data_IF_394885855318
#
_entry.id   IF_394885855318
#
_cell.length_a   1.000
_cell.length_b   1.000
_cell.length_c   1.000
_cell.angle_alpha   90.00
_cell.angle_beta   90.00
_cell.angle_gamma   90.00
#
_symmetry.space_group_name_H-M   'P 1'
#
loop_
_entity.id
_entity.type
_entity.pdbx_description
1 polymer ?
#
# COMPACT_ATOMS: atom_id res chain seq x y z
N UNK A 1 -1.94 -22.54 63.45
CA UNK A 1 -1.33 -22.06 64.72
C UNK A 1 -0.54 -21.67 64.73
N UNK A 2 0.19 -20.44 66.06
CA UNK A 2 1.45 -19.87 66.30
C UNK A 2 1.46 -20.49 67.71
N UNK A 3 3.05 -20.69 68.24
CA UNK A 3 3.30 -19.75 68.93
C UNK A 3 4.35 -19.11 69.02
N UNK A 4 4.95 -17.89 69.03
CA UNK A 4 6.19 -17.45 69.16
C UNK A 4 6.76 -16.99 70.45
N UNK A 5 8.39 -17.23 70.62
CA UNK A 5 8.90 -16.57 71.96
C UNK A 5 10.00 -16.11 71.50
N UNK A 6 10.53 -14.62 71.95
CA UNK A 6 11.55 -14.10 71.16
C UNK A 6 12.97 -14.65 71.90
N UNK A 7 14.08 -13.67 71.95
CA UNK A 7 14.78 -12.95 72.49
C UNK A 7 16.41 -12.41 71.94
N UNK A 8 16.83 -11.33 72.16
CA UNK A 8 18.44 -11.02 71.97
C UNK A 8 19.06 -10.78 70.99
N UNK A 9 18.83 -9.47 70.35
CA UNK A 9 20.13 -8.77 69.81
C UNK A 9 21.48 -8.54 70.25
N UNK A 10 22.59 -8.29 70.35
CA UNK A 10 22.89 -6.53 70.38
C UNK A 10 23.37 -6.19 69.90
N UNK A 11 23.65 -4.43 70.20
CA UNK A 11 23.61 -3.16 68.68
C UNK A 11 25.20 -3.52 68.69
N UNK A 12 25.32 -2.50 67.64
CA UNK A 12 26.69 -1.52 67.99
C UNK A 12 25.92 -0.69 66.71
N UNK A 13 25.55 0.89 67.43
CA UNK A 13 26.22 2.21 67.27
C UNK A 13 27.26 2.45 66.12
N UNK A 14 27.56 4.07 65.62
CA UNK A 14 27.11 5.03 65.80
C UNK A 14 27.43 5.81 64.50
N UNK A 15 27.25 6.50 63.85
CA UNK A 15 27.20 8.20 63.23
C UNK A 15 28.65 8.52 62.91
N UNK A 16 28.74 9.72 61.98
CA UNK A 16 27.87 10.91 61.48
C UNK A 16 29.28 11.30 60.28
N UNK A 17 28.69 12.77 59.79
CA UNK A 17 27.96 13.41 59.83
C UNK A 17 27.64 13.74 58.59
N UNK A 18 27.00 15.06 57.88
CA UNK A 18 27.08 15.73 56.53
C UNK A 18 28.46 16.65 56.27
N UNK A 19 28.34 16.88 55.10
CA UNK A 19 28.40 18.71 54.52
C UNK A 19 29.22 19.06 53.07
N UNK A 20 27.97 19.77 52.36
CA UNK A 20 27.98 20.47 51.31
C UNK A 20 28.38 21.85 51.85
N UNK A 21 29.05 22.66 51.26
CA UNK A 21 28.76 23.57 49.68
C UNK A 21 30.00 24.23 48.75
N UNK A 22 29.57 24.51 47.63
CA UNK A 22 30.45 25.86 47.17
C UNK A 22 30.41 25.36 45.65
N UNK A 23 30.15 26.64 45.33
CA UNK A 23 30.02 27.14 43.82
C UNK A 23 30.76 29.08 44.44
N UNK A 24 31.39 29.65 43.32
CA UNK A 24 31.60 29.31 42.16
C UNK A 24 33.48 29.16 41.57
N UNK A 25 34.08 29.87 40.24
CA UNK A 25 33.59 30.91 39.52
C UNK A 25 33.63 30.85 37.62
N UNK A 26 33.57 32.05 37.52
CA UNK A 26 33.40 31.47 35.66
C UNK A 26 34.36 32.12 34.72
N UNK A 27 35.32 31.81 33.75
CA UNK A 27 35.80 32.51 32.45
C UNK A 27 36.03 31.25 31.67
N UNK A 28 35.93 32.02 30.62
CA UNK A 28 36.79 32.46 28.84
C UNK A 28 36.76 31.37 28.12
N UNK A 29 36.06 31.24 27.09
CA UNK A 29 36.65 30.71 25.69
C UNK A 29 37.42 29.37 24.88
N UNK A 30 36.99 29.48 23.96
CA UNK A 30 37.11 27.73 23.36
C UNK A 30 36.13 27.52 22.21
N UNK A 31 35.87 28.56 21.29
CA UNK A 31 34.76 28.73 20.05
C UNK A 31 35.54 27.51 19.21
N UNK A 32 34.78 26.10 18.94
CA UNK A 32 35.91 25.47 17.66
C UNK A 32 34.55 24.44 17.26
N UNK A 33 33.57 25.18 16.30
CA UNK A 33 32.51 24.82 15.53
C UNK A 33 33.25 23.78 14.44
N UNK A 34 33.02 22.20 14.82
CA UNK A 34 33.38 21.61 13.86
C UNK A 34 31.58 21.14 12.74
N UNK A 35 31.08 21.48 12.02
CA UNK A 35 30.03 21.72 11.44
C UNK A 35 30.34 20.21 10.14
N UNK A 36 30.08 19.25 10.80
CA UNK A 36 29.84 18.18 9.82
C UNK A 36 28.46 17.98 9.36
N UNK A 37 27.98 18.48 8.45
CA UNK A 37 26.56 18.42 7.65
C UNK A 37 26.37 16.74 7.53
N UNK A 38 25.14 15.86 7.84
CA UNK A 38 24.51 14.45 7.13
C UNK A 38 24.05 14.34 6.07
N UNK A 39 24.03 15.79 5.58
CA UNK A 39 23.78 15.55 3.89
C UNK A 39 24.31 15.46 2.91
N UNK A 40 25.67 14.82 3.02
CA UNK A 40 26.68 14.37 2.31
C UNK A 40 27.24 12.89 2.65
N UNK A 41 26.01 12.10 2.02
CA UNK A 41 26.53 10.99 2.30
C UNK A 41 25.64 10.34 0.79
N UNK A 42 25.65 10.72 -0.18
CA UNK A 42 24.93 10.04 -1.40
C UNK A 42 25.60 8.46 -1.69
N UNK A 43 25.52 7.59 -1.87
CA UNK A 43 26.13 6.70 -1.78
C UNK A 43 25.53 6.21 -3.55
N UNK A 44 26.76 6.28 -4.00
CA UNK A 44 26.28 5.93 -5.79
C UNK A 44 25.31 4.81 -6.13
N UNK A 45 24.38 4.39 -5.81
CA UNK A 45 23.65 2.85 -5.90
C UNK A 45 22.33 2.88 -7.73
N UNK A 46 22.50 4.05 -8.04
CA UNK A 46 21.50 3.84 -9.30
C UNK A 46 22.16 3.46 -10.64
N UNK A 47 23.34 3.36 -10.79
CA UNK A 47 24.33 3.10 -12.01
C UNK A 47 24.56 1.78 -12.58
N UNK A 48 24.08 0.72 -11.25
CA UNK A 48 24.57 -1.07 -11.50
C UNK A 48 23.23 -1.49 -11.79
N UNK A 49 22.21 -1.13 -11.32
CA UNK A 49 21.03 -1.56 -11.34
C UNK A 49 19.85 -1.84 -12.47
N UNK A 50 20.06 0.03 -12.72
CA UNK A 50 19.72 0.22 -14.30
C UNK A 50 20.44 -1.16 -15.22
N UNK A 51 22.12 -1.12 -15.09
CA UNK A 51 22.68 -1.90 -16.28
C UNK A 51 22.10 -3.12 -16.27
N UNK A 52 22.17 -3.94 -15.25
CA UNK A 52 21.36 -5.17 -14.92
C UNK A 52 19.73 -5.60 -15.34
N UNK A 53 18.86 -4.48 -15.11
CA UNK A 53 17.28 -4.52 -15.92
C UNK A 53 17.62 -4.07 -17.22
N UNK A 54 18.65 -3.74 -18.30
CA UNK A 54 18.09 -3.66 -19.63
C UNK A 54 18.93 -4.29 -20.04
N UNK A 55 20.18 -5.20 -19.26
CA UNK A 55 20.70 -6.70 -20.13
C UNK A 55 19.90 -8.27 -19.85
N UNK A 56 18.83 -8.18 -18.57
CA UNK A 56 18.07 -8.86 -18.91
C UNK A 56 16.60 -8.93 -20.24
N UNK A 57 16.38 -7.60 -20.50
CA UNK A 57 15.34 -7.50 -21.24
C UNK A 57 15.61 -7.35 -22.68
N UNK A 58 17.37 -7.94 -23.34
CA UNK A 58 17.69 -7.97 -24.15
C UNK A 58 17.72 -9.35 -24.82
N UNK A 59 17.68 -10.33 -23.91
CA UNK A 59 17.96 -11.61 -23.43
C UNK A 59 16.70 -12.71 -23.90
N UNK A 60 15.45 -11.83 -24.02
CA UNK A 60 14.40 -11.86 -24.15
C UNK A 60 13.36 -11.34 -25.24
N UNK A 61 14.18 -11.81 -26.50
CA UNK A 61 13.73 -11.41 -27.82
C UNK A 61 13.34 -12.71 -29.07
N UNK A 62 12.24 -12.73 -29.52
CA UNK A 62 11.98 -13.26 -30.58
C UNK A 62 12.39 -14.94 -30.70
N UNK A 63 11.22 -15.52 -31.03
CA UNK A 63 10.88 -17.03 -32.27
C UNK A 63 10.88 -15.61 -33.45
N UNK A 64 12.18 -16.30 -34.26
CA UNK A 64 12.13 -15.49 -35.26
C UNK A 64 11.65 -16.83 -36.12
N UNK A 65 10.60 -16.31 -36.87
CA UNK A 65 9.52 -17.28 -37.67
C UNK A 65 10.34 -16.84 -39.22
N UNK A 66 11.14 -17.68 -40.14
CA UNK A 66 11.63 -17.28 -41.72
C UNK A 66 10.74 -17.74 -42.54
N UNK A 67 10.49 -16.97 -43.74
CA UNK A 67 9.52 -17.11 -44.45
C UNK A 67 10.44 -17.78 -45.35
N UNK A 68 9.09 -18.55 -46.19
CA UNK A 68 9.80 -19.62 -46.92
C UNK A 68 9.34 -18.58 -48.51
N UNK A 69 10.07 -18.80 -49.47
CA UNK A 69 10.46 -18.92 -51.34
C UNK A 69 8.77 -18.68 -51.77
N UNK A 70 9.01 -18.21 -52.90
CA UNK A 70 7.71 -18.61 -53.53
C UNK A 70 7.54 -19.92 -54.65
N UNK A 71 6.29 -20.10 -54.83
CA UNK A 71 6.62 -21.04 -56.15
C UNK A 71 4.90 -20.65 -56.87
N UNK A 72 5.11 -20.74 -58.14
CA UNK A 72 3.21 -20.65 -58.84
C UNK A 72 3.61 -21.62 -59.71
N UNK A 73 2.64 -22.15 -60.26
CA UNK A 73 1.84 -21.69 -61.46
C UNK A 73 0.11 -21.07 -61.42
N UNK A 74 -0.17 -20.62 -62.17
CA UNK A 74 -1.30 -19.85 -62.88
C UNK A 74 -2.31 -20.96 -63.44
N UNK A 75 -3.70 -20.73 -63.16
CA UNK A 75 -4.57 -21.01 -64.18
C UNK A 75 -6.01 -19.47 -64.20
N UNK A 76 -6.22 -18.92 -65.52
CA UNK A 76 -6.85 -19.00 -65.77
C UNK A 76 -8.62 -17.48 -65.49
N UNK A 77 -8.93 -16.29 -65.90
CA UNK A 77 -9.81 -16.05 -66.35
C UNK A 77 -11.33 -15.96 -64.90
N UNK A 78 -11.70 -14.58 -64.95
CA UNK A 78 -12.82 -14.38 -64.13
C UNK A 78 -13.18 -12.84 -63.64
N UNK A 79 -12.67 -11.61 -64.78
CA UNK A 79 -13.19 -10.25 -64.89
C UNK A 79 -14.57 -10.06 -64.48
N UNK A 80 -14.45 -9.88 -63.01
CA UNK A 80 -15.42 -8.77 -62.36
C UNK A 80 -14.90 -7.64 -61.97
N UNK A 81 -15.02 -6.14 -62.48
CA UNK A 81 -14.46 -4.79 -61.75
C UNK A 81 -15.58 -4.49 -60.63
N UNK A 82 -14.68 -5.38 -59.46
CA UNK A 82 -15.65 -4.22 -58.14
C UNK A 82 -14.75 -2.65 -58.16
N UNK A 83 -15.32 -1.56 -57.34
CA UNK A 83 -14.94 -0.63 -57.49
C UNK A 83 -13.85 -0.86 -56.00
N UNK A 84 -12.92 0.19 -56.48
CA UNK A 84 -11.58 0.38 -55.71
C UNK A 84 -11.82 1.15 -54.60
N UNK A 85 -11.91 0.18 -53.19
CA UNK A 85 -11.65 0.41 -52.39
C UNK A 85 -10.60 1.51 -51.98
N UNK A 86 -11.74 2.56 -51.10
CA UNK A 86 -10.43 3.74 -50.82
C UNK A 86 -9.85 2.89 -49.93
N UNK A 87 -8.54 3.31 -50.31
CA UNK A 87 -7.36 2.09 -49.33
C UNK A 87 -6.64 3.75 -47.80
N UNK A 88 -7.75 3.62 -47.78
CA UNK A 88 -7.69 4.33 -45.95
C UNK A 88 -7.09 3.45 -45.17
N UNK A 89 -5.90 3.38 -44.92
CA UNK A 89 -5.45 2.44 -43.68
C UNK A 89 -6.42 2.60 -42.33
N UNK A 90 -7.41 1.54 -42.33
CA UNK A 90 -8.34 1.64 -41.06
C UNK A 90 -7.10 1.34 -40.14
N UNK A 91 -6.72 2.56 -39.13
CA UNK A 91 -5.83 2.39 -38.24
C UNK A 91 -6.26 1.35 -37.43
N UNK A 92 -5.44 0.59 -36.61
CA UNK A 92 -5.98 -1.15 -35.87
C UNK A 92 -6.41 0.07 -34.44
N UNK A 93 -7.73 -0.92 -33.80
CA UNK A 93 -8.29 -0.13 -32.12
C UNK A 93 -8.29 -1.34 -31.79
N UNK A 94 -8.47 -1.13 -30.15
CA UNK A 94 -9.08 -2.15 -29.79
C UNK A 94 -10.65 -2.01 -28.93
N UNK A 95 -11.23 -3.57 -29.21
CA UNK A 95 -12.42 -3.28 -29.11
C UNK A 95 -12.76 -4.11 -27.86
N UNK A 96 -12.65 -3.67 -26.35
CA UNK A 96 -12.85 -4.54 -25.44
C UNK A 96 -14.24 -5.59 -25.17
N UNK A 97 -15.00 -5.13 -26.28
CA UNK A 97 -16.04 -6.53 -26.49
C UNK A 97 -15.94 -7.44 -26.91
N UNK A 98 -15.13 -7.34 -28.12
CA UNK A 98 -14.72 -8.77 -28.61
C UNK A 98 -13.45 -9.19 -28.91
N UNK A 99 -12.31 -8.63 -28.18
CA UNK A 99 -11.02 -8.79 -27.81
C UNK A 99 -10.77 -9.69 -26.65
N UNK A 100 -10.22 -10.89 -26.98
CA UNK A 100 -9.73 -11.60 -25.24
C UNK A 100 -8.28 -11.91 -25.92
N UNK A 101 -7.69 -11.80 -24.30
CA UNK A 101 -6.34 -12.14 -24.03
C UNK A 101 -6.09 -13.56 -23.51
N UNK A 102 -4.88 -13.48 -23.50
CA UNK A 102 -4.29 -14.64 -22.98
C UNK A 102 -3.92 -14.65 -21.99
N UNK A 103 -4.15 -15.32 -20.57
CA UNK A 103 -4.04 -15.25 -19.14
C UNK A 103 -2.78 -15.17 -19.03
N UNK A 104 -2.13 -13.75 -18.37
CA UNK A 104 -0.82 -13.82 -18.16
C UNK A 104 -0.43 -14.58 -16.91
N UNK A 105 -0.89 -15.55 -16.24
CA UNK A 105 -0.24 -16.66 -15.52
C UNK A 105 0.41 -17.71 -16.46
N UNK A 106 2.03 -17.96 -16.39
CA UNK A 106 2.57 -19.21 -17.29
C UNK A 106 1.68 -20.32 -17.18
N UNK A 107 1.05 -20.57 -18.04
CA UNK A 107 1.19 -21.80 -18.07
C UNK A 107 -0.42 -22.27 -18.59
N UNK A 108 -1.22 -21.07 -18.55
CA UNK A 108 -2.26 -20.95 -18.48
C UNK A 108 -3.09 -20.14 -19.68
N UNK A 109 -4.07 -21.08 -20.99
CA UNK A 109 -4.17 -21.01 -22.15
C UNK A 109 -5.58 -20.48 -22.17
N UNK A 110 -6.20 -20.35 -21.08
CA UNK A 110 -7.28 -19.60 -21.05
C UNK A 110 -7.72 -18.05 -21.33
N UNK A 111 -8.63 -17.88 -22.42
CA UNK A 111 -9.16 -16.27 -22.77
C UNK A 111 -9.43 -15.59 -22.10
N UNK A 112 -9.27 -14.64 -21.59
CA UNK A 112 -9.78 -13.74 -20.59
C UNK A 112 -10.90 -12.75 -21.90
N UNK A 113 -11.66 -11.89 -21.45
CA UNK A 113 -12.20 -10.86 -21.76
C UNK A 113 -13.18 -10.50 -20.78
N UNK A 114 -13.42 -9.04 -21.14
CA UNK A 114 -13.17 -8.09 -19.97
C UNK A 114 -15.01 -8.10 -20.15
N UNK A 115 -16.03 -8.88 -20.89
CA UNK A 115 -17.22 -8.89 -20.36
C UNK A 115 -17.51 -10.29 -19.89
N UNK A 116 -16.73 -10.82 -19.16
CA UNK A 116 -16.84 -12.58 -18.97
C UNK A 116 -17.11 -12.66 -17.51
N UNK A 117 -17.38 -11.66 -16.78
CA UNK A 117 -17.30 -11.68 -15.32
C UNK A 117 -16.53 -11.98 -14.41
N UNK A 118 -15.53 -13.45 -14.56
CA UNK A 118 -14.36 -14.18 -14.49
C UNK A 118 -13.07 -13.43 -14.71
N UNK A 119 -12.93 -13.01 -15.47
CA UNK A 119 -10.98 -12.16 -15.88
C UNK A 119 -11.03 -10.79 -15.01
N UNK A 120 -10.26 -11.11 -14.23
CA UNK A 120 -10.04 -9.79 -13.59
C UNK A 120 -7.87 -9.45 -14.07
N UNK A 121 -8.08 -8.19 -13.15
CA UNK A 121 -7.03 -7.05 -13.83
C UNK A 121 -6.23 -6.29 -12.21
N UNK A 122 -5.08 -6.39 -12.89
CA UNK A 122 -4.17 -5.85 -11.73
C UNK A 122 -4.82 -4.28 -11.25
N UNK A 123 -4.90 -3.65 -10.46
CA UNK A 123 -5.49 -2.30 -9.91
C UNK A 123 -4.12 -1.42 -10.02
N UNK A 124 -3.17 -1.53 -10.53
CA UNK A 124 -1.85 -1.16 -10.85
C UNK A 124 -1.87 -0.57 -12.38
N UNK A 125 -2.11 -1.73 -13.02
CA UNK A 125 -2.06 -2.22 -14.49
C UNK A 125 -3.73 -1.33 -15.12
N UNK A 126 -4.44 -1.31 -14.99
CA UNK A 126 -5.53 -0.44 -15.30
C UNK A 126 -6.75 -1.19 -16.71
N UNK A 127 -7.76 -1.69 -16.75
CA UNK A 127 -8.57 -2.06 -17.54
C UNK A 127 -7.77 -2.36 -18.98
N UNK A 128 -6.80 -0.94 -19.35
CA UNK A 128 -6.35 -0.78 -20.81
C UNK A 128 -4.87 -1.42 -20.38
N UNK A 129 -4.52 -2.27 -19.97
CA UNK A 129 -3.23 -2.85 -20.07
C UNK A 129 -3.01 -4.54 -20.92
N UNK A 130 -2.42 -5.09 -21.41
CA UNK A 130 -2.18 -6.14 -22.37
C UNK A 130 -2.87 -7.34 -21.47
N UNK A 131 -2.16 -7.18 -19.98
CA UNK A 131 -2.12 -7.94 -19.00
C UNK A 131 -3.29 -8.67 -18.29
N UNK A 132 -4.12 -9.65 -18.60
CA UNK A 132 -5.15 -9.97 -18.14
C UNK A 132 -5.24 -11.82 -17.25
N UNK A 133 -6.16 -11.90 -16.47
CA UNK A 133 -5.92 -13.15 -15.71
C UNK A 133 -7.42 -13.24 -15.93
N UNK A 134 -7.60 -14.85 -16.19
CA UNK A 134 -8.71 -15.41 -16.03
C UNK A 134 -9.52 -15.72 -14.63
N UNK A 135 -9.07 -15.28 -13.60
CA UNK A 135 -9.76 -15.60 -12.42
C UNK A 135 -8.89 -14.70 -11.43
N UNK A 136 -9.47 -14.64 -9.88
CA UNK A 136 -9.22 -13.59 -9.08
C UNK A 136 -7.61 -14.71 -8.64
N UNK A 137 -7.65 -16.07 -8.59
CA UNK A 137 -6.47 -17.13 -8.12
C UNK A 137 -5.47 -16.71 -8.78
N UNK A 138 -5.74 -16.99 -10.24
CA UNK A 138 -4.17 -17.28 -11.40
C UNK A 138 -3.62 -15.42 -10.83
N UNK A 139 -3.99 -14.36 -10.49
CA UNK A 139 -3.59 -13.04 -10.47
C UNK A 139 -3.05 -13.00 -8.97
N UNK A 140 -3.31 -13.45 -7.80
CA UNK A 140 -3.01 -13.56 -6.64
C UNK A 140 -1.38 -14.35 -6.53
N UNK A 141 -1.55 -15.86 -7.22
CA UNK A 141 -0.28 -16.26 -7.32
C UNK A 141 0.91 -15.76 -8.02
N UNK A 142 0.30 -15.15 -9.22
CA UNK A 142 1.75 -14.36 -10.63
C UNK A 142 2.14 -12.95 -9.48
N UNK A 143 1.21 -12.40 -8.25
CA UNK A 143 1.25 -11.48 -8.16
C UNK A 143 2.98 -11.11 -8.28
N UNK A 144 3.96 -11.86 -7.71
CA UNK A 144 5.48 -11.72 -7.51
C UNK A 144 5.96 -11.89 -8.54
N UNK A 145 5.30 -12.45 -10.18
CA UNK A 145 6.05 -12.49 -11.08
C UNK A 145 5.37 -10.96 -12.26
N UNK A 146 4.34 -10.87 -11.68
CA UNK A 146 3.46 -9.86 -12.30
C UNK A 146 4.22 -8.43 -12.15
N UNK A 147 4.60 -8.47 -10.84
CA UNK A 147 5.25 -6.82 -10.31
C UNK A 147 6.85 -6.06 -11.22
N UNK A 148 7.43 -7.07 -11.90
CA UNK A 148 8.29 -7.03 -12.76
C UNK A 148 7.97 -5.68 -13.99
N UNK A 149 6.66 -6.31 -14.45
CA UNK A 149 5.91 -5.72 -15.69
C UNK A 149 5.04 -4.98 -15.34
N UNK A 150 4.31 -4.54 -13.98
CA UNK A 150 2.93 -3.91 -13.67
C UNK A 150 3.47 -2.77 -14.49
N UNK A 151 2.25 -1.66 -14.70
CA UNK A 151 1.87 -0.92 -15.06
C UNK A 151 2.68 -0.53 -17.04
N UNK A 152 4.08 -1.52 -17.34
CA UNK A 152 4.37 -1.03 -18.15
C UNK A 152 3.69 -1.48 -19.23
N UNK A 153 2.93 -3.02 -19.05
CA UNK A 153 2.31 -2.98 -20.71
C UNK A 153 0.93 -2.87 -20.85
N UNK A 154 0.88 -1.29 -21.24
CA UNK A 154 -0.25 -0.46 -21.80
C UNK A 154 -0.52 -0.43 -22.89
N UNK A 155 -1.70 -0.72 -23.33
CA UNK A 155 -2.28 -0.20 -24.46
C UNK A 155 -1.79 1.23 -25.55
N UNK A 156 -1.31 0.66 -26.93
CA UNK A 156 -0.63 2.17 -27.35
C UNK A 156 -1.63 2.45 -27.84
N UNK A 157 -2.68 1.22 -28.38
CA UNK A 157 -3.27 1.76 -29.51
C UNK A 157 -5.04 2.22 -29.35
N UNK A 158 -5.41 3.55 -30.30
CA UNK A 158 -6.76 3.75 -29.72
C UNK A 158 -7.81 2.36 -28.90
N UNK A 159 -8.52 3.19 -28.24
CA UNK A 159 -10.06 1.73 -27.75
C UNK A 159 -11.18 2.27 -27.92
N UNK A 160 -12.10 1.33 -28.38
CA UNK A 160 -13.67 1.93 -28.30
C UNK A 160 -13.91 2.46 -27.03
N UNK A 161 -14.74 3.23 -27.32
CA UNK A 161 -15.05 4.29 -25.94
C UNK A 161 -16.78 3.25 -25.45
N UNK A 162 -16.81 3.30 -24.31
CA UNK A 162 -17.88 2.25 -23.46
C UNK A 162 -17.03 1.03 -24.32
N UNK A 163 -16.63 0.05 -24.40
CA UNK A 163 -16.25 -1.57 -25.09
C UNK A 163 -15.42 -2.00 -23.09
N UNK A 164 -15.92 -1.31 -22.30
CA UNK A 164 -15.05 -1.87 -21.04
C UNK A 164 -16.50 -1.69 -19.85
N UNK A 165 -16.52 -2.72 -19.34
CA UNK A 165 -18.00 -2.61 -18.30
C UNK A 165 -17.94 -1.59 -16.84
N UNK A 166 -18.62 -0.79 -16.83
CA UNK A 166 -18.94 0.02 -15.85
C UNK A 166 -18.26 -0.73 -14.24
N UNK A 167 -18.58 -1.41 -14.30
CA UNK A 167 -18.24 -2.00 -12.90
C UNK A 167 -16.65 -1.99 -12.65
N UNK A 168 -16.05 -2.44 -14.02
CA UNK A 168 -14.69 -2.58 -14.14
C UNK A 168 -13.59 -1.28 -14.16
N UNK A 169 -14.54 0.06 -14.86
CA UNK A 169 -14.27 1.50 -14.60
C UNK A 169 -14.84 1.73 -13.45
N UNK A 170 -15.41 1.84 -12.33
CA UNK A 170 -15.71 2.15 -11.52
C UNK A 170 -14.62 1.57 -9.92
N UNK A 171 -14.08 0.24 -10.49
CA UNK A 171 -13.66 0.19 -8.84
C UNK A 171 -12.68 1.11 -8.51
N UNK A 172 -12.08 0.86 -6.78
CA UNK A 172 -11.07 1.79 -6.15
C UNK A 172 -9.73 1.54 -6.96
N UNK A 173 -8.88 2.59 -6.94
CA UNK A 173 -7.72 2.89 -7.02
C UNK A 173 -6.59 2.19 -6.21
N UNK A 174 -5.65 1.61 -6.78
CA UNK A 174 -4.41 0.93 -5.83
C UNK A 174 -3.74 2.48 -5.48
N UNK A 175 -3.74 2.70 -4.29
CA UNK A 175 -3.11 3.64 -3.75
C UNK A 175 -1.31 3.65 -3.83
N UNK A 176 -0.82 4.18 -4.46
CA UNK A 176 0.93 4.39 -4.84
C UNK A 176 1.58 5.10 -3.06
N UNK A 177 2.62 4.61 -3.70
CA UNK A 177 3.82 5.47 -2.61
C UNK A 177 4.64 6.77 -3.05
N UNK A 178 3.90 8.06 -2.40
CA UNK A 178 4.35 9.03 -2.54
C UNK A 178 5.87 9.50 -2.92
N UNK A 179 6.69 8.15 -1.66
CA UNK A 179 7.88 8.17 -1.68
C UNK A 179 8.54 7.12 -2.72
N UNK A 180 7.64 6.74 -3.67
CA UNK A 180 8.08 5.48 -4.78
C UNK A 180 8.75 4.13 -3.57
N UNK A 181 8.46 4.07 -2.58
CA UNK A 181 8.30 3.00 -1.97
C UNK A 181 6.91 1.94 -2.42
N UNK A 182 7.22 1.47 -3.38
CA UNK A 182 6.04 0.19 -4.00
C UNK A 182 7.14 -0.71 -4.44
N UNK A 183 6.50 -2.29 -3.38
CA UNK A 183 7.37 -3.38 -3.05
C UNK A 183 6.66 -4.73 -3.75
N UNK A 184 7.06 -5.68 -3.99
CA UNK A 184 6.01 -6.82 -4.40
C UNK A 184 5.27 -7.57 -2.91
N UNK A 185 5.35 -7.46 -1.93
CA UNK A 185 4.63 -7.64 -1.28
C UNK A 185 3.39 -6.53 -0.69
N UNK A 186 3.76 -5.19 -0.79
CA UNK A 186 2.38 -4.08 -0.76
C UNK A 186 1.70 -3.91 -2.10
N UNK A 187 2.56 -4.10 -3.45
CA UNK A 187 1.53 -4.73 -4.93
C UNK A 187 0.66 -6.12 -5.02
N UNK A 188 0.85 -7.16 -4.15
CA UNK A 188 0.28 -8.19 -3.31
C UNK A 188 -0.74 -8.01 -2.98
N UNK A 189 -0.76 -7.38 -1.39
CA UNK A 189 -2.11 -6.72 -0.49
C UNK A 189 -2.67 -5.81 -1.45
N UNK A 190 -2.48 -5.02 -2.06
CA UNK A 190 -3.47 -4.38 -3.15
C UNK A 190 -4.25 -5.48 -4.17
N UNK A 191 -3.53 -6.50 -4.99
CA UNK A 191 -4.14 -7.38 -5.30
C UNK A 191 -5.37 -8.23 -4.80
N UNK A 192 -4.78 -8.40 -3.38
CA UNK A 192 -6.04 -9.20 -1.98
C UNK A 192 -7.16 -8.17 -1.74
N UNK A 193 -6.84 -6.63 -1.78
CA UNK A 193 -7.76 -5.76 -1.11
C UNK A 193 -8.90 -5.44 -2.87
N UNK A 194 -8.42 -5.25 -4.21
CA UNK A 194 -8.74 -4.93 -5.23
C UNK A 194 -9.82 -7.05 -5.80
N UNK A 195 -9.54 -8.01 -4.98
CA UNK A 195 -9.95 -9.10 -5.59
C UNK A 195 -10.96 -9.84 -4.06
N UNK A 196 -10.68 -9.68 -3.03
CA UNK A 196 -10.85 -10.15 -1.80
C UNK A 196 -11.98 -8.82 -0.53
N UNK A 197 -12.56 -8.13 -1.32
CA UNK A 197 -12.71 -6.97 -0.63
C UNK A 197 -13.77 -7.35 0.48
N UNK A 198 -14.62 -8.28 0.13
CA UNK A 198 -16.01 -8.75 1.03
C UNK A 198 -14.84 -9.70 2.05
N UNK A 199 -13.98 -10.64 2.00
CA UNK A 199 -13.06 -11.63 2.39
C UNK A 199 -12.70 -11.11 4.01
N UNK A 200 -12.03 -9.67 3.66
CA UNK A 200 -11.32 -8.89 4.81
C UNK A 200 -10.88 -7.60 4.34
N UNK A 201 -10.59 -7.01 5.83
CA UNK A 201 -9.83 -5.62 5.73
C UNK A 201 -8.11 -5.43 5.69
N UNK A 202 -8.00 -6.70 6.56
CA UNK A 202 -6.42 -6.78 6.07
C UNK A 202 -5.78 -7.98 6.14
N UNK A 203 -4.87 -8.65 4.83
CA UNK A 203 -4.61 -10.32 4.98
C UNK A 203 -2.90 -10.01 5.59
N UNK A 204 -3.19 -11.22 6.14
CA UNK A 204 -1.47 -11.35 6.75
C UNK A 204 -0.89 -12.51 5.99
N UNK A 205 0.42 -12.44 5.34
CA UNK A 205 0.68 -13.65 4.73
C UNK A 205 1.96 -14.53 5.25
N UNK A 206 2.19 -15.48 4.73
CA UNK A 206 3.17 -16.86 4.63
C UNK A 206 4.32 -16.15 4.13
N UNK A 207 4.85 -14.81 4.44
CA UNK A 207 6.06 -14.38 4.27
C UNK A 207 7.83 -14.92 4.60
N UNK A 208 7.17 -15.83 6.28
CA UNK A 208 7.80 -16.29 6.67
C UNK A 208 7.79 -18.07 6.38
N UNK A 209 8.45 -18.74 5.64
CA UNK A 209 8.43 -20.10 5.90
C UNK A 209 8.78 -19.90 7.64
N UNK A 210 8.36 -21.45 8.52
CA UNK A 210 8.51 -21.78 9.71
C UNK A 210 10.26 -21.87 9.84
N UNK A 211 10.85 -20.70 9.86
CA UNK A 211 12.45 -21.00 10.57
C UNK A 211 12.53 -21.42 11.67
N UNK A 212 12.20 -22.09 12.29
CA UNK A 212 13.06 -23.03 13.26
C UNK A 212 14.18 -23.02 13.02
N UNK A 213 14.98 -22.51 12.43
CA UNK A 213 16.40 -23.02 12.25
C UNK A 213 17.50 -22.12 11.71
N UNK A 214 18.10 -21.08 12.52
CA UNK A 214 19.82 -20.86 12.49
C UNK A 214 19.75 -19.28 11.56
N UNK A 215 20.47 -18.43 11.31
CA UNK A 215 21.09 -17.36 10.79
C UNK A 215 20.38 -16.32 10.68
N UNK A 216 20.18 -15.50 11.30
CA UNK A 216 20.29 -13.87 11.09
C UNK A 216 20.94 -13.40 9.87
N UNK A 217 21.25 -13.47 9.01
CA UNK A 217 21.70 -13.02 7.68
C UNK A 217 21.25 -12.77 6.42
N UNK A 218 20.96 -11.79 5.71
CA UNK A 218 20.04 -11.72 4.72
C UNK A 218 18.61 -11.64 3.75
N UNK A 219 18.10 -11.44 4.99
CA UNK A 219 16.24 -11.42 4.47
C UNK A 219 15.71 -10.01 3.68
N UNK A 220 16.95 -9.42 3.30
CA UNK A 220 16.44 -8.32 2.25
C UNK A 220 16.97 -8.85 0.76
N UNK A 221 17.28 -9.96 0.75
CA UNK A 221 17.67 -10.78 -0.59
C UNK A 221 16.83 -12.10 -0.94
N UNK A 222 15.92 -12.04 -2.20
CA UNK A 222 15.23 -12.93 -3.00
C UNK A 222 14.26 -13.67 -1.95
N UNK A 223 12.96 -13.84 -2.21
CA UNK A 223 12.42 -14.87 -1.56
C UNK A 223 10.70 -14.78 -0.89
N UNK A 224 10.62 -13.79 -0.07
CA UNK A 224 9.30 -13.50 0.74
C UNK A 224 7.86 -13.32 0.48
N UNK A 225 7.71 -12.54 -0.88
CA UNK A 225 6.45 -12.39 -1.00
C UNK A 225 5.65 -13.51 -1.30
N UNK A 226 4.69 -14.66 -0.69
CA UNK A 226 3.96 -15.29 -0.85
C UNK A 226 2.72 -14.71 -0.84
N UNK A 227 2.32 -15.67 -1.77
CA UNK A 227 0.62 -15.34 -2.09
C UNK A 227 -0.45 -16.00 -1.20
N UNK A 228 0.15 -17.20 0.15
CA UNK A 228 -0.73 -17.92 1.21
C UNK A 228 -1.07 -17.02 2.18
N UNK A 229 -2.35 -16.60 2.38
CA UNK A 229 -3.00 -15.99 3.48
C UNK A 229 -2.85 -16.65 4.92
N UNK A 230 -2.15 -16.37 5.66
CA UNK A 230 -2.31 -17.11 7.23
C UNK A 230 -3.70 -16.79 8.07
N UNK A 231 -3.80 -15.62 7.93
CA UNK A 231 -5.15 -14.44 8.66
C UNK A 231 -5.24 -13.46 7.98
N UNK A 232 -6.63 -13.77 8.18
CA UNK A 232 -7.55 -12.52 7.46
C UNK A 232 -8.14 -11.98 8.72
N UNK A 233 -7.98 -10.34 8.56
CA UNK A 233 -8.45 -9.48 10.11
C UNK A 233 -9.76 -9.05 8.88
N UNK A 234 -10.84 -8.93 9.94
CA UNK A 234 -12.16 -8.37 9.21
C UNK A 234 -12.79 -7.82 10.90
N UNK A 235 -12.82 -6.10 10.63
CA UNK A 235 -13.44 -5.39 11.26
C UNK A 235 -15.16 -5.49 11.21
N UNK A 236 -16.00 -6.15 12.02
CA UNK A 236 -17.34 -6.22 12.40
C UNK A 236 -18.18 -4.96 12.51
N UNK A 237 -17.78 -4.01 13.25
CA UNK A 237 -18.20 -2.88 13.16
C UNK A 237 -18.03 -1.83 12.42
N UNK A 238 -19.12 -0.79 11.64
CA UNK A 238 -18.80 -0.21 10.63
C UNK A 238 -18.08 1.06 10.96
N UNK A 239 -17.96 1.57 12.12
CA UNK A 239 -16.98 3.12 12.35
C UNK A 239 -15.82 2.57 12.43
N UNK A 240 -15.43 1.49 13.10
CA UNK A 240 -14.08 0.72 13.09
C UNK A 240 -13.58 0.22 11.63
N UNK A 241 -13.75 0.08 10.64
CA UNK A 241 -14.03 -0.48 9.56
C UNK A 241 -13.99 0.48 8.59
N UNK A 242 -14.18 1.74 8.48
CA UNK A 242 -14.22 3.07 8.04
C UNK A 242 -13.53 3.73 8.58
N UNK A 243 -12.75 3.47 9.84
CA UNK A 243 -11.66 4.26 10.31
C UNK A 243 -10.20 3.48 9.97
N UNK A 244 -10.26 2.22 10.33
CA UNK A 244 -8.81 1.22 9.63
C UNK A 244 -8.81 1.30 8.32
N UNK A 245 -9.55 1.64 7.38
CA UNK A 245 -10.04 1.37 6.14
C UNK A 245 -8.53 3.22 5.65
N UNK A 246 -9.44 3.64 6.02
CA UNK A 246 -8.67 5.61 6.15
C UNK A 246 -7.56 5.48 6.58
N UNK A 247 -6.89 5.09 7.60
CA UNK A 247 -5.83 5.03 8.19
C UNK A 247 -5.07 4.19 7.39
N UNK A 248 -5.12 3.32 6.98
CA UNK A 248 -4.76 2.54 5.88
C UNK A 248 -3.88 3.12 4.95
N UNK A 249 -5.30 3.52 4.12
CA UNK A 249 -5.34 4.19 3.21
C UNK A 249 -4.22 5.53 2.68
N UNK A 250 -4.16 6.43 4.26
CA UNK A 250 -3.29 7.25 4.50
C UNK A 250 -2.08 6.23 4.64
N UNK A 251 -1.33 5.72 5.00
CA UNK A 251 -0.73 5.01 5.55
C UNK A 251 0.53 4.20 4.18
N UNK A 252 -0.66 3.54 3.44
CA UNK A 252 0.05 3.66 2.00
C UNK A 252 0.46 4.53 1.33
N UNK A 253 0.12 5.81 1.36
CA UNK A 253 -0.14 6.83 0.32
C UNK A 253 1.59 7.44 1.18
N UNK A 254 1.66 7.68 2.23
CA UNK A 254 2.53 8.79 3.30
C UNK A 254 3.15 8.24 4.21
N UNK A 255 3.15 6.86 4.24
CA UNK A 255 3.94 5.79 5.74
C UNK A 255 5.50 6.56 6.01
N UNK A 256 6.30 7.10 5.72
CA UNK A 256 7.28 7.90 6.27
C UNK A 256 7.08 9.32 7.18
N UNK A 257 5.92 10.24 6.47
CA UNK A 257 5.30 11.16 6.66
C UNK A 257 4.20 11.12 7.68
N UNK A 258 4.01 9.47 8.18
CA UNK A 258 2.85 9.19 8.78
C UNK A 258 3.07 8.55 9.79
N UNK A 259 4.54 7.92 9.66
CA UNK A 259 4.90 7.05 11.23
C UNK A 259 4.10 6.92 12.55
N UNK A 260 3.49 7.63 12.94
CA UNK A 260 2.68 7.93 14.40
C UNK A 260 1.56 7.25 14.03
N UNK A 261 0.86 7.01 13.00
CA UNK A 261 -0.12 6.79 12.39
C UNK A 261 -0.16 5.68 12.03
N UNK A 262 1.12 5.11 11.56
CA UNK A 262 1.35 3.03 11.23
C UNK A 262 1.70 2.49 12.76
N UNK A 263 1.92 3.42 13.71
CA UNK A 263 2.21 2.74 15.01
C UNK A 263 0.54 2.28 15.45
N UNK A 264 0.01 3.50 15.31
CA UNK A 264 -2.09 3.48 15.59
C UNK A 264 -2.38 1.91 14.74
N UNK A 265 -2.21 2.15 13.45
CA UNK A 265 -2.40 0.89 12.40
C UNK A 265 -2.02 -0.62 13.15
N UNK A 266 -1.22 -0.94 13.68
CA UNK A 266 -0.23 -1.79 14.29
C UNK A 266 -1.62 -2.23 15.40
N UNK A 267 -1.38 -1.09 16.71
CA UNK A 267 -2.30 -1.26 17.78
C UNK A 267 -3.41 -1.67 17.38
N UNK A 268 -4.35 -1.11 16.00
CA UNK A 268 -5.95 -1.64 15.39
C UNK A 268 -5.44 -3.45 15.34
N UNK A 269 -4.92 -3.66 14.00
CA UNK A 269 -4.50 -4.92 14.11
C UNK A 269 -4.41 -5.49 15.31
N UNK A 270 -3.25 -5.79 16.08
CA UNK A 270 -3.36 -6.38 17.18
C UNK A 270 -4.39 -6.55 18.25
N UNK A 271 -4.96 -5.55 18.33
CA UNK A 271 -5.80 -5.16 19.58
C UNK A 271 -7.21 -6.42 18.96
N UNK A 272 -7.62 -6.29 17.71
CA UNK A 272 -8.51 -6.86 16.65
C UNK A 272 -8.30 -8.59 16.93
N UNK A 273 -6.99 -8.48 16.60
CA UNK A 273 -6.11 -9.90 16.85
C UNK A 273 -6.32 -10.65 18.03
N UNK A 274 -6.39 -9.46 19.10
CA UNK A 274 -6.25 -10.03 20.19
C UNK A 274 -7.81 -10.72 20.86
N UNK A 275 -9.01 -9.95 20.47
CA UNK A 275 -10.14 -9.52 20.90
C UNK A 275 -10.51 -11.05 20.00
N UNK A 276 -9.89 -11.58 19.00
CA UNK A 276 -9.96 -12.99 18.44
C UNK A 276 -9.47 -14.62 18.94
N UNK A 277 -8.57 -13.94 19.65
CA UNK A 277 -8.04 -14.95 20.45
C UNK A 277 -6.51 -15.66 19.39
N UNK A 278 -6.54 -14.75 18.50
CA UNK A 278 -5.57 -15.22 17.14
C UNK A 278 -4.15 -14.31 17.60
N UNK A 279 -3.44 -13.97 18.37
CA UNK A 279 -2.41 -12.84 18.67
C UNK A 279 -1.63 -13.66 19.68
N UNK A 280 -0.20 -14.42 18.97
CA UNK A 280 0.70 -15.17 19.48
C UNK A 280 2.12 -13.77 19.44
N UNK A 281 2.79 -14.72 19.62
CA UNK A 281 4.50 -13.93 19.27
C UNK A 281 4.92 -13.67 18.86
N UNK A 282 4.46 -14.92 17.70
CA UNK A 282 4.94 -15.42 15.99
C UNK A 282 3.63 -14.25 15.42
N UNK A 283 2.42 -14.52 15.26
CA UNK A 283 1.62 -13.15 14.99
C UNK A 283 2.23 -11.95 14.70
N UNK A 284 2.74 -11.74 16.08
CA UNK A 284 3.36 -10.36 16.39
C UNK A 284 4.54 -10.23 15.13
N UNK A 285 5.68 -11.10 15.43
CA UNK A 285 6.44 -11.06 14.00
C UNK A 285 6.21 -11.16 12.95
N UNK A 286 5.13 -11.97 12.47
CA UNK A 286 4.79 -11.59 10.75
C UNK A 286 4.01 -10.17 10.48
N UNK A 287 2.80 -9.57 11.37
CA UNK A 287 2.81 -8.75 10.84
C UNK A 287 3.69 -7.36 10.84
N UNK A 288 4.85 -7.34 12.57
CA UNK A 288 5.58 -6.62 11.60
C UNK A 288 6.23 -6.41 10.81
N UNK A 289 7.30 -7.40 10.84
CA UNK A 289 7.58 -7.83 9.22
C UNK A 289 6.90 -7.25 8.03
N UNK A 290 5.87 -7.66 7.84
CA UNK A 290 5.03 -7.38 6.54
C UNK A 290 4.70 -6.06 6.90
N UNK A 291 4.32 -5.24 8.15
CA UNK A 291 4.00 -4.10 7.64
C UNK A 291 5.37 -3.14 7.51
N UNK A 292 6.82 -3.47 7.72
CA UNK A 292 7.71 -3.21 7.59
C UNK A 292 7.86 -3.41 5.76
N UNK A 293 8.15 -4.30 5.50
CA UNK A 293 7.76 -4.76 3.61
C UNK A 293 7.05 -3.54 3.21
N UNK A 294 5.37 -3.55 3.67
CA UNK A 294 4.52 -3.02 3.02
C UNK A 294 4.59 -1.62 3.46
N UNK A 295 5.33 -1.09 4.57
CA UNK A 295 5.23 0.44 4.56
C UNK A 295 6.49 1.17 4.77
N UNK A 296 8.14 0.88 4.38
CA UNK A 296 9.14 1.11 4.88
C UNK A 296 9.45 1.30 6.20
N UNK A 297 8.61 0.88 7.47
CA UNK A 297 8.46 1.22 8.50
C UNK A 297 8.61 0.12 9.81
N UNK A 298 9.96 0.56 10.61
CA UNK A 298 10.26 -0.39 11.05
C UNK A 298 9.80 -0.11 12.58
N UNK A 299 8.90 -1.08 13.29
CA UNK A 299 7.64 -0.45 14.35
C UNK A 299 8.79 -1.14 15.69
N UNK A 300 9.02 0.18 15.91
CA UNK A 300 10.16 0.43 17.49
C UNK A 300 9.34 -0.45 18.47
N UNK A 301 9.79 -0.97 19.56
CA UNK A 301 8.52 -1.57 20.84
C UNK A 301 8.82 -0.81 22.02
N UNK A 302 9.09 -0.05 21.52
CA UNK A 302 8.42 1.76 22.65
C UNK A 302 7.62 2.15 22.17
N UNK A 303 7.51 2.50 20.55
CA UNK A 303 6.82 2.76 20.02
C UNK A 303 5.19 2.53 19.59
N UNK A 304 5.24 1.26 19.94
CA UNK A 304 4.16 0.10 19.95
C UNK A 304 3.49 -0.14 21.27
N UNK A 305 4.67 -0.61 22.35
CA UNK A 305 3.93 -0.67 23.29
C UNK A 305 2.83 -2.06 23.91
N UNK A 306 2.28 -1.47 24.42
CA UNK A 306 1.06 -2.71 24.80
C UNK A 306 -0.05 -2.63 25.35
N UNK A 307 -0.39 -0.58 24.93
CA UNK A 307 -1.17 0.13 24.78
C UNK A 307 -2.12 -0.08 23.87
N UNK A 308 -3.43 -0.25 24.02
CA UNK A 308 -4.51 -0.13 22.69
C UNK A 308 -4.92 1.12 21.87
N UNK A 309 -5.17 0.65 20.96
CA UNK A 309 -5.54 1.68 20.00
C UNK A 309 -6.33 2.96 20.15
N UNK A 310 -6.06 3.43 20.91
CA UNK A 310 -7.03 4.54 21.85
C UNK A 310 -7.85 5.80 21.34
N UNK A 311 -9.12 5.65 20.94
CA UNK A 311 -9.92 6.83 20.74
C UNK A 311 -9.84 7.78 21.38
N UNK A 312 -9.40 8.67 22.54
CA UNK A 312 -8.50 9.23 23.01
C UNK A 312 -7.21 9.83 22.03
N UNK A 313 -6.37 8.76 21.34
CA UNK A 313 -5.50 8.83 20.34
C UNK A 313 -6.27 9.47 18.63
N UNK A 314 -7.36 8.91 18.97
CA UNK A 314 -8.25 9.14 17.64
C UNK A 314 -8.41 10.05 17.21
N UNK A 315 -9.44 10.98 18.45
CA UNK A 315 -10.08 12.13 18.21
C UNK A 315 -9.57 13.16 19.34
N UNK A 316 -8.12 12.96 19.51
CA UNK A 316 -6.91 14.03 19.76
C UNK A 316 -7.41 14.34 21.34
N UNK A 317 -8.32 13.71 21.68
CA UNK A 317 -8.56 13.99 23.55
C UNK A 317 -7.28 13.82 24.29
N UNK A 318 -7.34 14.69 25.42
CA UNK A 318 -6.77 14.28 26.51
C UNK A 318 -6.23 12.89 26.76
N UNK A 319 -5.42 12.42 27.18
CA UNK A 319 -5.12 11.22 27.48
C UNK A 319 -5.36 10.58 29.00
N UNK A 320 -6.38 11.17 29.60
CA UNK A 320 -7.02 11.13 30.75
C UNK A 320 -8.27 10.67 30.40
N UNK A 321 -8.96 11.08 28.88
CA UNK A 321 -10.39 9.98 29.17
C UNK A 321 -10.30 8.76 29.14
N UNK A 322 -8.89 7.85 28.34
CA UNK A 322 -8.56 7.00 28.55
C UNK A 322 -8.41 6.75 29.61
N UNK A 323 -8.92 5.23 30.64
CA UNK A 323 -9.22 4.28 31.78
C UNK A 323 -8.61 3.25 31.90
N UNK A 324 -7.57 2.97 30.73
CA UNK A 324 -7.59 1.69 30.74
C UNK A 324 -5.92 1.68 31.37
N UNK A 325 -5.29 0.74 32.45
CA UNK A 325 -4.35 0.88 33.28
C UNK A 325 -3.13 0.55 32.57
N UNK A 326 -2.91 -0.41 31.66
CA UNK A 326 -2.03 -0.30 30.70
C UNK A 326 -1.68 0.94 29.72
N UNK A 327 -2.64 1.52 28.79
CA UNK A 327 -2.43 2.57 28.39
C UNK A 327 -2.31 3.81 28.75
N UNK A 328 -2.55 3.71 30.25
CA UNK A 328 -2.25 5.12 31.28
C UNK A 328 -0.80 4.97 31.55
N UNK A 329 -0.18 3.65 32.24
CA UNK A 329 0.84 3.50 32.53
C UNK A 329 2.31 3.78 31.66
N UNK A 330 2.42 3.37 30.02
CA UNK A 330 2.99 3.33 29.40
C UNK A 330 2.94 5.07 28.82
N UNK A 331 2.02 5.75 29.19
CA UNK A 331 1.59 7.17 28.71
C UNK A 331 2.18 8.29 29.74
N UNK A 332 3.58 7.64 30.33
CA UNK A 332 4.20 8.73 31.44
C UNK A 332 4.35 10.19 31.76
N UNK A 333 3.81 10.70 30.88
CA UNK A 333 3.78 12.38 31.04
C UNK A 333 2.56 12.87 31.64
N UNK A 334 2.68 13.06 32.84
CA UNK A 334 1.45 13.76 34.00
C UNK A 334 0.98 15.42 33.03
N UNK A 335 1.86 15.58 32.48
CA UNK A 335 1.76 17.37 32.22
C UNK A 335 1.67 17.25 30.68
N UNK A 336 0.64 17.49 29.92
CA UNK A 336 -0.43 17.22 28.54
C UNK A 336 0.88 17.88 27.43
N UNK A 337 2.08 17.09 27.29
CA UNK A 337 2.27 17.94 25.78
C UNK A 337 1.42 18.41 24.65
N UNK A 338 1.95 19.63 24.24
CA UNK A 338 0.87 19.99 23.54
C UNK A 338 1.08 19.35 21.88
N UNK A 339 2.59 19.02 21.02
CA UNK A 339 2.66 17.99 20.54
C UNK A 339 2.58 16.64 20.24
N UNK A 340 1.52 15.90 21.85
CA UNK A 340 1.58 14.89 21.72
C UNK A 340 -0.22 14.19 21.50
N UNK A 341 -1.20 15.39 22.03
CA UNK A 341 -2.55 14.91 21.25
C UNK A 341 -2.45 15.08 19.74
N UNK A 342 -2.14 13.73 19.32
CA UNK A 342 -2.36 13.15 17.93
C UNK A 342 -3.82 13.28 17.74
N UNK A 343 -3.95 14.15 16.68
CA UNK A 343 -5.61 14.12 16.22
C UNK A 343 -5.70 13.48 15.02
N UNK A 344 -5.46 12.51 14.76
CA UNK A 344 -5.56 11.29 13.33
C UNK A 344 -6.65 11.56 13.01
N UNK A 345 -7.76 11.60 13.64
CA UNK A 345 -9.27 11.83 12.44
C UNK A 345 -8.94 13.15 12.22
N UNK A 346 -8.59 14.46 12.49
CA UNK A 346 -8.35 15.47 11.75
C UNK A 346 -7.29 14.86 10.37
N UNK A 347 -6.18 13.92 11.03
CA UNK A 347 -4.90 14.53 10.08
C UNK A 347 -5.61 13.38 8.77
N UNK A 348 -5.61 12.46 9.20
CA UNK A 348 -6.90 11.45 8.43
C UNK A 348 -8.00 12.43 7.42
N UNK A 349 -8.55 13.42 7.86
CA UNK A 349 -9.15 14.08 7.12
C UNK A 349 -8.77 14.98 5.90
N UNK A 350 -7.65 15.33 7.23
CA UNK A 350 -6.84 17.17 6.14
C UNK A 350 -6.28 15.75 4.69
N UNK A 351 -5.87 14.54 5.12
CA UNK A 351 -5.48 14.05 4.06
C UNK A 351 -6.46 13.79 2.25
N UNK A 352 -7.66 13.27 3.13
CA UNK A 352 -8.63 12.82 2.05
C UNK A 352 -9.06 14.24 2.20
N UNK A 353 -9.36 15.57 2.19
CA UNK A 353 -8.74 16.96 1.58
C UNK A 353 -8.08 16.89 0.72
N UNK A 354 -6.92 16.84 0.58
CA UNK A 354 -5.64 17.20 -0.19
C UNK A 354 -5.57 16.23 -1.25
N UNK A 355 -5.91 14.77 -1.17
CA UNK A 355 -5.62 13.74 -2.10
C UNK A 355 -6.85 13.13 -2.16
N UNK A 356 -7.64 13.14 -3.64
CA UNK A 356 -8.51 12.38 -4.37
C UNK A 356 -8.54 11.03 -4.39
N UNK A 357 -7.62 10.51 -4.27
CA UNK A 357 -7.09 9.03 -4.30
C UNK A 357 -7.46 7.98 -3.10
N UNK A 358 -7.28 8.86 -2.14
CA UNK A 358 -7.80 8.70 -1.10
C UNK A 358 -9.66 8.43 -1.00
N UNK A 359 -9.94 9.74 -1.26
CA UNK A 359 -11.23 9.20 -1.10
C UNK A 359 -11.60 9.00 -2.44
N UNK A 360 -11.21 8.25 -3.60
CA UNK A 360 -12.11 7.58 -4.24
C UNK A 360 -11.37 6.11 -3.69
N UNK A 361 -10.74 5.48 -3.04
CA UNK A 361 -10.47 4.54 -2.30
C UNK A 361 -11.34 4.41 -1.18
N UNK A 362 -12.12 5.09 -0.15
CA UNK A 362 -12.88 5.04 0.91
C UNK A 362 -14.35 4.79 0.52
N UNK A 363 -14.31 3.27 0.30
CA UNK A 363 -15.61 2.65 -0.38
C UNK A 363 -16.85 2.86 1.06
N UNK A 364 -16.04 2.61 2.26
CA UNK A 364 -17.01 2.62 3.28
C UNK A 364 -17.83 3.68 4.02
N UNK A 365 -17.70 5.21 3.13
CA UNK A 365 -18.26 6.40 3.41
C UNK A 365 -19.51 6.11 3.46
N UNK A 366 -20.17 7.09 5.21
CA UNK A 366 -21.56 6.49 5.39
C UNK A 366 -22.82 7.21 4.47
N UNK A 367 -22.21 8.37 3.97
CA UNK A 367 -22.75 9.05 2.93
C UNK A 367 -23.07 8.88 1.39
N UNK A 368 -21.59 8.55 1.21
CA UNK A 368 -21.27 9.04 -0.20
C UNK A 368 -21.20 7.26 -0.81
N UNK A 369 -21.61 6.55 -1.57
CA UNK A 369 -21.57 5.42 -2.12
C UNK A 369 -20.50 5.42 -3.51
N UNK A 370 -20.99 6.48 -4.33
CA UNK A 370 -20.45 6.15 -6.15
C UNK A 370 -18.93 6.90 -5.94
N UNK A 371 -18.12 6.44 -6.53
CA UNK A 371 -16.04 6.38 -7.21
C UNK A 371 -16.44 8.28 -7.13
N UNK A 372 -17.44 8.40 -7.92
CA UNK A 372 -17.19 9.85 -8.81
C UNK A 372 -17.69 10.84 -7.96
N UNK A 373 -18.44 10.67 -6.73
CA UNK A 373 -19.03 11.47 -6.15
C UNK A 373 -17.60 11.66 -5.01
N UNK A 374 -17.54 10.80 -4.39
CA UNK A 374 -16.25 10.87 -3.88
C UNK A 374 -14.93 11.40 -4.20
N UNK A 375 -14.70 11.02 -5.52
CA UNK A 375 -13.78 11.73 -5.60
C UNK A 375 -13.96 13.49 -6.08
N UNK A 376 -14.82 13.69 -6.56
CA UNK A 376 -15.24 15.14 -6.63
C UNK A 376 -15.27 15.91 -4.86
N UNK A 377 -15.30 15.47 -4.00
CA UNK A 377 -15.07 15.41 -3.05
C UNK A 377 -16.57 15.82 -2.39
N UNK A 378 -17.79 15.39 -2.45
CA UNK A 378 -18.95 15.62 -2.52
C UNK A 378 -19.01 14.90 -0.94
N UNK A 379 -19.89 15.41 0.19
CA UNK A 379 -19.62 15.02 1.56
C UNK A 379 -18.46 14.84 2.04
N UNK A 380 -17.06 15.60 1.55
CA UNK A 380 -16.18 15.62 2.27
C UNK A 380 -16.19 17.13 3.06
N UNK A 381 -15.47 17.52 4.13
CA UNK A 381 -15.10 19.03 4.40
C UNK A 381 -13.66 19.57 3.77
N UNK A 382 -13.45 20.78 4.12
CA UNK A 382 -12.40 21.26 3.29
C UNK A 382 -11.78 20.62 1.92
N UNK A 383 -12.36 20.23 1.34
CA UNK A 383 -12.01 19.37 -0.17
C UNK A 383 -12.01 21.41 -0.99
N UNK A 384 -11.01 21.69 -1.31
CA UNK A 384 -10.45 22.94 -2.48
C UNK A 384 -10.83 22.52 -3.68
N UNK A 385 -11.43 23.13 -4.47
CA UNK A 385 -11.78 23.18 -5.88
C UNK A 385 -10.65 22.85 -6.60
N UNK A 386 -9.29 22.95 -6.39
CA UNK A 386 -8.28 22.38 -6.58
C UNK A 386 -7.63 20.99 -6.52
N UNK A 387 -9.38 20.03 -5.61
CA UNK A 387 -8.56 18.37 -5.55
C UNK A 387 -10.19 18.35 -5.63
N UNK A 388 -11.40 18.98 -6.41
CA UNK A 388 -12.30 18.57 -7.07
C UNK A 388 -12.05 18.12 -8.65
N UNK A 389 -11.33 16.62 -8.50
CA UNK A 389 -11.11 15.99 -10.07
C UNK A 389 -12.35 15.53 -10.42
N UNK A 390 -12.16 15.28 -11.49
CA UNK A 390 -13.02 14.12 -12.39
C UNK A 390 -12.33 12.69 -12.29
N UNK A 391 -13.44 11.57 -11.36
CA UNK A 391 -12.74 10.19 -11.96
C UNK A 391 -12.65 9.83 -13.39
N UNK A 392 -11.76 10.58 -13.77
CA UNK A 392 -11.01 9.66 -15.10
C UNK A 392 -10.05 8.48 -14.38
N UNK A 393 -9.51 7.40 -15.15
CA UNK A 393 -8.26 6.63 -15.10
C UNK A 393 -7.14 7.82 -15.73
N UNK A 394 -6.06 7.30 -15.90
CA UNK A 394 -4.62 7.88 -16.34
C UNK A 394 -4.17 7.38 -17.32
N UNK A 395 -3.09 7.88 -17.65
CA UNK A 395 -1.67 7.08 -17.98
C UNK A 395 -1.51 5.81 -17.72
N UNK A 396 -1.32 4.60 -18.56
CA UNK A 396 -1.16 3.41 -17.62
C UNK A 396 -2.46 2.64 -17.52
N UNK A 397 -3.96 3.57 -17.32
CA UNK A 397 -5.09 3.07 -16.63
C UNK A 397 -6.05 3.26 -17.56
N UNK A 398 -5.97 3.82 -18.95
CA UNK A 398 -7.08 4.42 -20.17
C UNK A 398 -6.54 4.18 -21.12
N UNK A 399 -5.34 3.66 -21.27
CA UNK A 399 -4.43 3.29 -22.52
C UNK A 399 -4.27 4.86 -23.77
N UNK A 400 -3.91 4.59 -24.41
CA UNK A 400 -3.64 5.87 -25.42
C UNK A 400 -4.49 6.73 -26.14
N UNK A 401 -5.58 7.65 -25.10
CA UNK A 401 -6.37 8.68 -25.58
C UNK A 401 -7.46 9.08 -24.90
N UNK A 402 -7.39 9.72 -23.90
CA UNK A 402 -8.28 10.96 -24.14
C UNK A 402 -8.18 11.42 -22.48
N UNK A 403 -7.98 12.90 -22.63
CA UNK A 403 -7.69 14.13 -22.10
C UNK A 403 -6.50 14.10 -20.71
N UNK A 404 -6.28 15.81 -20.91
CA UNK A 404 -5.38 15.58 -19.74
C UNK A 404 -6.46 15.73 -18.15
N UNK A 405 -5.74 16.17 -17.20
CA UNK A 405 -6.64 16.14 -15.78
C UNK A 405 -6.98 17.32 -16.00
N UNK A 406 -8.83 17.46 -16.58
CA UNK A 406 -9.47 18.47 -16.68
C UNK A 406 -10.59 18.35 -15.48
N UNK A 407 -10.45 19.97 -14.99
CA UNK A 407 -11.36 20.46 -13.49
C UNK A 407 -12.46 20.71 -13.79
N UNK A 408 -13.46 20.29 -12.87
CA UNK A 408 -14.51 20.52 -13.44
C UNK A 408 -14.82 22.16 -12.31
N UNK A 409 -14.48 23.19 -13.51
CA UNK A 409 -14.93 24.30 -13.09
C UNK A 409 -14.10 25.35 -14.54
N UNK A 410 -13.11 24.79 -15.42
CA UNK A 410 -12.68 25.31 -16.55
C UNK A 410 -13.31 25.37 -18.28
N UNK A 411 -13.84 25.62 -18.75
CA UNK A 411 -13.96 25.55 -20.01
C UNK A 411 -13.15 26.40 -21.03
N UNK A 412 -12.03 26.12 -21.81
CA UNK A 412 -11.59 26.46 -22.97
C UNK A 412 -10.14 25.84 -23.14
#
# INVERSE_FOLDING_TARGET
>A
MLPAKAILQPDCESQEEASAPGTPPVRGDGFLRTTDDPRKRSVTWSSNFEKNLQKSCEEVQRPQLAPPAPSSPSFAEGAISNPSKPSGETKFFWDMTYHAFECAKAGCEVRCSMWDSQSVICPFCGPYSYVKYCGKEHMREDARAHWLICGQLTMQEPCVENSIPPDVLIGPPAIPCKHGWDRPERHRQALWFSTAQDAGDYFIFADQGDCTGSQTESIIRDGSCSHHVVQVVHFDDPEMKDRFRRILAVCLLESLEVQPLVEYLFRMLRDRLQSLQQWSSEMDMKVRQQMALELAIELEPRDIGLRHACEAEWRGLPFRHCRDPICVSERAYLLGSPCWTRRFECLVSDEEANYWILRANRTTHPTVKGVYARTRGEGFDHVLAEEQRLFRRGEAWDGLGKGSWEWVGGRC
#
